data_IF_315206352349
#
_entry.id   IF_315206352349
#
_cell.length_a   1.000
_cell.length_b   1.000
_cell.length_c   1.000
_cell.angle_alpha   90.00
_cell.angle_beta   90.00
_cell.angle_gamma   90.00
#
_symmetry.space_group_name_H-M   'P 1'
#
loop_
_entity.id
_entity.type
_entity.pdbx_description
1 polymer ?
#
# COMPACT_ATOMS: atom_id res chain seq x y z
N UNK A 1 -37.92 -18.14 24.49
CA UNK A 1 -36.38 -18.60 23.35
C UNK A 1 -36.90 -17.15 22.38
N UNK A 2 -38.01 -16.53 22.13
CA UNK A 2 -37.30 -15.41 21.07
C UNK A 2 -36.20 -14.28 21.34
N UNK A 3 -36.32 -13.79 22.65
CA UNK A 3 -35.18 -13.03 22.84
C UNK A 3 -33.68 -13.57 22.69
N UNK A 4 -33.39 -14.75 22.98
CA UNK A 4 -32.10 -15.30 23.00
C UNK A 4 -31.79 -15.62 21.32
N UNK A 5 -32.93 -15.66 20.64
CA UNK A 5 -32.46 -15.66 19.05
C UNK A 5 -32.37 -14.38 18.20
N UNK A 6 -32.55 -13.26 19.12
CA UNK A 6 -32.27 -11.88 18.64
C UNK A 6 -30.98 -11.47 19.41
N UNK A 7 -30.87 -12.14 20.44
CA UNK A 7 -28.85 -11.50 21.12
C UNK A 7 -28.09 -12.40 19.85
N UNK A 8 -28.24 -13.40 19.23
CA UNK A 8 -27.41 -14.30 18.46
C UNK A 8 -27.29 -13.94 17.35
N UNK A 9 -28.51 -13.24 16.67
CA UNK A 9 -28.54 -12.24 15.24
C UNK A 9 -27.54 -10.78 15.59
N UNK A 10 -27.59 -9.84 16.71
CA UNK A 10 -26.85 -9.18 16.93
C UNK A 10 -25.14 -8.90 16.92
N UNK A 11 -24.70 -10.35 17.02
CA UNK A 11 -23.55 -10.39 17.24
C UNK A 11 -22.69 -10.67 16.31
N UNK A 12 -23.42 -11.09 15.20
CA UNK A 12 -22.98 -11.37 13.73
C UNK A 12 -22.50 -10.27 12.91
N UNK A 13 -22.63 -8.53 13.13
CA UNK A 13 -22.51 -7.82 12.29
C UNK A 13 -21.24 -6.82 13.05
N UNK A 14 -20.90 -6.99 13.99
CA UNK A 14 -19.52 -6.60 14.65
C UNK A 14 -18.21 -7.02 13.64
N UNK A 15 -17.64 -7.64 12.87
CA UNK A 15 -16.81 -8.25 12.53
C UNK A 15 -16.67 -7.99 10.98
N UNK A 16 -16.92 -6.43 10.29
CA UNK A 16 -16.13 -5.71 9.19
C UNK A 16 -14.78 -5.44 9.48
N UNK A 17 -13.69 -5.81 9.79
CA UNK A 17 -13.02 -4.90 9.91
C UNK A 17 -11.98 -5.21 8.07
N UNK A 18 -12.52 -4.48 7.91
CA UNK A 18 -11.64 -4.15 6.12
C UNK A 18 -9.93 -3.80 6.55
N UNK A 19 -9.74 -5.01 6.63
CA UNK A 19 -8.40 -5.50 6.22
C UNK A 19 -7.85 -5.02 4.24
N UNK A 20 -7.16 -3.28 5.30
CA UNK A 20 -6.67 -2.89 3.99
C UNK A 20 -5.43 -3.63 3.28
N UNK A 21 -5.74 -4.52 2.61
CA UNK A 21 -4.98 -5.62 1.87
C UNK A 21 -3.68 -4.68 1.51
N UNK A 22 -2.57 -4.67 1.66
CA UNK A 22 -1.45 -3.52 1.20
C UNK A 22 -0.65 -4.71 0.01
N UNK A 23 -1.26 -4.44 -1.06
CA UNK A 23 -0.49 -4.97 -2.11
C UNK A 23 -1.45 -4.51 -3.80
N UNK A 24 -0.69 -5.03 -4.92
CA UNK A 24 -1.05 -4.83 -6.44
C UNK A 24 -0.32 -6.16 -7.03
N UNK A 25 -1.23 -6.67 -7.85
CA UNK A 25 -0.48 -7.90 -8.56
C UNK A 25 -0.48 -7.50 -9.82
N UNK A 26 0.65 -7.48 -10.29
CA UNK A 26 1.35 -7.65 -11.68
C UNK A 26 0.57 -8.17 -12.99
N UNK A 27 0.25 -7.94 -13.85
CA UNK A 27 -0.01 -8.72 -15.07
C UNK A 27 0.96 -9.69 -15.31
N UNK A 28 1.83 -9.88 -15.10
CA UNK A 28 2.70 -11.55 -14.85
C UNK A 28 2.83 -12.06 -13.54
N UNK A 29 1.55 -11.94 -12.96
CA UNK A 29 1.18 -13.03 -11.56
C UNK A 29 2.47 -12.27 -10.41
N UNK A 30 3.34 -11.56 -10.55
CA UNK A 30 4.22 -10.96 -9.64
C UNK A 30 3.08 -10.09 -7.98
N UNK A 31 3.33 -10.28 -7.42
CA UNK A 31 2.89 -9.13 -6.23
C UNK A 31 3.87 -8.21 -6.13
N UNK A 32 3.07 -7.08 -5.81
CA UNK A 32 3.64 -5.50 -4.94
C UNK A 32 2.91 -5.68 -3.48
N UNK A 33 3.70 -5.64 -2.60
CA UNK A 33 3.17 -6.11 -0.73
C UNK A 33 4.09 -5.04 -0.07
N UNK A 34 3.47 -4.63 1.02
CA UNK A 34 3.97 -3.91 2.34
C UNK A 34 5.00 -4.83 2.19
N UNK A 35 6.38 -3.65 3.35
CA UNK A 35 7.92 -4.79 3.78
C UNK A 35 8.59 -4.91 3.03
N UNK A 36 8.57 -4.84 1.30
CA UNK A 36 9.76 -4.90 0.12
C UNK A 36 10.74 -4.03 0.22
N UNK A 37 11.86 -4.11 -0.22
CA UNK A 37 12.74 -3.43 -0.21
C UNK A 37 12.40 -2.39 -1.46
N UNK A 38 13.50 -0.89 -1.28
CA UNK A 38 13.67 -0.58 -2.45
C UNK A 38 13.92 -1.04 -4.12
N UNK A 39 15.27 -2.16 -3.46
CA UNK A 39 15.62 -2.54 -4.72
C UNK A 39 14.34 -4.02 -4.98
N UNK A 40 14.25 -4.65 -4.12
CA UNK A 40 12.77 -5.56 -4.73
C UNK A 40 11.64 -4.92 -5.51
N UNK A 41 11.18 -4.01 -5.00
CA UNK A 41 10.39 -3.21 -5.77
C UNK A 41 10.35 -2.47 -6.99
N UNK A 42 12.01 -2.69 -7.09
CA UNK A 42 12.62 -1.88 -8.63
C UNK A 42 12.84 -2.99 -9.28
N UNK A 43 13.40 -4.29 -8.55
CA UNK A 43 13.08 -5.62 -9.65
C UNK A 43 11.54 -5.72 -10.62
N UNK A 44 10.81 -5.65 -9.76
CA UNK A 44 9.13 -5.96 -9.88
C UNK A 44 8.58 -4.69 -10.93
N UNK A 45 8.78 -3.83 -10.65
CA UNK A 45 8.00 -2.50 -11.46
C UNK A 45 8.65 -1.81 -11.93
N UNK A 46 9.82 -1.79 -12.49
CA UNK A 46 11.27 -1.21 -12.43
C UNK A 46 11.03 0.34 -12.14
N UNK A 47 11.36 1.29 -12.93
CA UNK A 47 11.36 2.73 -12.55
C UNK A 47 10.37 3.17 -12.38
N UNK A 48 10.14 4.49 -11.22
CA UNK A 48 8.95 4.86 -11.26
C UNK A 48 8.61 5.91 -11.97
N UNK A 49 7.47 6.54 -12.61
CA UNK A 49 7.48 7.78 -13.49
C UNK A 49 7.94 9.13 -12.77
N UNK A 50 7.50 9.08 -11.50
CA UNK A 50 7.78 10.30 -10.59
C UNK A 50 8.68 9.58 -9.45
N UNK A 51 9.20 10.40 -8.49
CA UNK A 51 9.68 10.23 -7.38
C UNK A 51 9.39 11.74 -6.81
N UNK A 52 8.62 11.33 -5.65
CA UNK A 52 9.05 12.81 -4.54
C UNK A 52 9.62 12.12 -3.14
N UNK A 53 10.19 13.22 -2.62
CA UNK A 53 10.60 12.61 -0.92
C UNK A 53 10.69 13.67 -0.45
N UNK A 54 10.38 13.22 0.84
CA UNK A 54 10.10 14.04 2.38
C UNK A 54 11.18 13.52 2.98
N UNK A 55 11.91 14.82 3.69
CA UNK A 55 12.72 14.51 5.13
C UNK A 55 11.98 15.17 5.95
N UNK A 56 11.50 14.32 7.10
CA UNK A 56 11.14 15.12 7.93
C UNK A 56 12.21 14.54 9.09
N UNK A 57 12.53 16.27 8.90
CA UNK A 57 13.94 16.40 10.43
C UNK A 57 12.81 16.32 11.61
N UNK A 58 12.70 15.33 12.34
CA UNK A 58 12.33 15.80 13.73
C UNK A 58 13.09 16.13 14.97
N UNK A 59 13.13 17.13 15.46
CA UNK A 59 14.07 17.71 16.60
C UNK A 59 15.43 18.60 15.95
N UNK A 60 15.95 19.25 16.85
CA UNK A 60 17.11 20.53 16.64
C UNK A 60 18.15 19.56 17.77
N UNK A 61 18.27 18.23 18.15
CA UNK A 61 19.04 17.36 18.71
C UNK A 61 19.87 16.21 18.07
N UNK A 62 21.20 16.62 18.42
CA UNK A 62 22.05 15.60 16.86
C UNK A 62 21.92 14.06 16.65
N UNK A 63 20.64 13.25 17.07
CA UNK A 63 20.75 12.03 17.70
C UNK A 63 19.37 11.99 17.19
N UNK A 64 18.32 12.24 16.40
CA UNK A 64 17.31 12.25 15.69
C UNK A 64 17.54 11.91 14.38
N UNK A 65 17.49 10.81 13.82
CA UNK A 65 17.60 10.67 12.33
C UNK A 65 16.25 11.06 11.85
N UNK A 66 16.02 11.97 11.07
CA UNK A 66 15.03 12.57 10.13
C UNK A 66 14.50 11.39 9.75
N UNK A 67 12.91 11.51 9.31
CA UNK A 67 11.96 10.26 9.09
C UNK A 67 12.25 10.52 7.40
N UNK A 68 12.64 10.19 6.82
CA UNK A 68 12.72 10.02 4.89
C UNK A 68 11.35 9.23 4.37
N UNK A 69 10.34 9.72 4.03
CA UNK A 69 9.49 9.17 3.58
C UNK A 69 9.42 9.60 2.14
N UNK A 70 8.87 8.78 1.06
CA UNK A 70 9.12 8.60 -0.81
C UNK A 70 7.71 8.32 -1.35
N UNK A 71 7.59 8.67 -1.84
CA UNK A 71 5.89 8.30 -2.76
C UNK A 71 6.63 8.30 -3.94
N UNK A 72 6.05 6.94 -5.04
CA UNK A 72 6.33 6.37 -6.11
C UNK A 72 5.56 6.28 -6.80
N UNK A 73 5.13 7.13 -7.91
CA UNK A 73 4.00 6.78 -9.31
C UNK A 73 4.54 6.31 -10.33
N UNK A 74 3.62 5.05 -10.95
CA UNK A 74 3.59 4.27 -11.66
C UNK A 74 2.51 4.02 -12.36
N UNK A 75 2.53 3.80 -13.59
CA UNK A 75 1.50 2.62 -14.74
C UNK A 75 1.97 1.89 -14.87
N UNK A 76 1.24 0.66 -13.80
CA UNK A 76 1.28 -0.49 -14.03
C UNK A 76 0.30 -1.53 -14.86
N UNK A 77 0.88 -2.34 -15.51
CA UNK A 77 -0.75 -3.34 -16.06
C UNK A 77 -1.15 -4.68 -14.70
N UNK A 78 -2.04 -4.27 -15.11
CA UNK A 78 -2.78 -5.10 -13.31
C UNK A 78 -2.59 -6.60 -14.12
N UNK A 79 -2.80 -7.35 -13.11
CA UNK A 79 -3.56 -9.04 -13.46
C UNK A 79 -4.95 -9.23 -13.48
N UNK A 80 -6.11 -7.86 -13.08
CA UNK A 80 -7.16 -8.17 -13.49
C UNK A 80 -7.39 -7.50 -15.06
N UNK A 81 -6.44 -7.10 -16.01
CA UNK A 81 -6.26 -6.31 -17.02
C UNK A 81 -6.49 -5.05 -16.96
N UNK A 82 -6.06 -4.05 -17.91
CA UNK A 82 -5.58 -2.85 -17.95
C UNK A 82 -4.30 -2.54 -17.24
N UNK A 83 -4.49 -0.58 -17.15
CA UNK A 83 -3.38 -0.15 -16.56
C UNK A 83 -4.00 0.64 -15.76
N UNK A 84 -3.30 0.85 -14.26
CA UNK A 84 -3.30 1.28 -12.97
C UNK A 84 -1.99 2.41 -12.87
N UNK A 85 -3.07 3.28 -12.68
CA UNK A 85 -2.12 4.65 -11.57
C UNK A 85 -1.74 4.24 -10.02
N UNK A 86 -0.28 3.30 -9.77
CA UNK A 86 -0.43 2.87 -8.50
C UNK A 86 1.10 4.14 -7.94
N UNK A 87 0.25 4.39 -7.03
CA UNK A 87 1.45 5.10 -5.82
C UNK A 87 1.74 4.10 -4.72
N UNK A 88 3.01 4.13 -4.45
CA UNK A 88 3.83 3.37 -3.42
C UNK A 88 4.53 4.68 -2.80
N UNK A 89 3.87 3.87 -0.87
CA UNK A 89 5.03 5.06 -0.46
C UNK A 89 5.75 3.90 0.37
N UNK A 90 6.99 4.46 0.24
CA UNK A 90 8.63 4.19 1.01
C UNK A 90 8.79 4.64 2.57
N UNK A 91 9.11 4.47 3.62
CA UNK A 91 9.46 5.04 4.48
C UNK A 91 10.95 3.79 4.90
N UNK A 92 11.54 4.79 5.23
CA UNK A 92 12.96 3.97 4.90
C UNK A 92 13.55 3.12 4.32
N UNK A 93 13.36 3.44 3.60
CA UNK A 93 13.42 2.18 2.18
C UNK A 93 12.77 1.35 2.22
N UNK A 94 11.50 1.27 2.41
CA UNK A 94 10.51 0.39 2.82
C UNK A 94 9.15 0.44 2.56
N UNK A 95 8.68 -0.15 1.44
CA UNK A 95 6.84 -0.22 1.29
C UNK A 95 6.20 -0.28 2.29
N UNK A 96 5.90 0.62 2.64
CA UNK A 96 4.89 0.93 3.32
C UNK A 96 3.18 1.19 3.58
N UNK A 97 2.64 1.65 2.18
CA UNK A 97 1.59 1.42 1.38
C UNK A 97 1.98 1.76 0.39
N UNK A 98 0.67 0.91 -0.31
CA UNK A 98 0.31 0.49 -1.85
C UNK A 98 -1.29 0.87 -2.34
N UNK A 99 -1.00 2.36 -3.27
CA UNK A 99 -2.77 2.31 -3.88
C UNK A 99 -2.92 2.60 -5.05
N UNK A 100 -4.05 1.82 -5.62
CA UNK A 100 -4.19 1.67 -6.84
C UNK A 100 -5.41 2.42 -7.47
N UNK A 101 -5.41 3.27 -8.57
CA UNK A 101 -6.61 3.16 -9.25
C UNK A 101 -6.52 2.83 -10.73
N UNK A 102 -7.62 2.45 -11.37
CA UNK A 102 -7.23 1.78 -12.89
C UNK A 102 -7.64 2.89 -13.75
N UNK A 103 -7.34 3.49 -14.48
CA UNK A 103 -7.06 4.16 -15.51
C UNK A 103 -8.67 3.92 -16.07
N UNK A 104 -9.15 5.07 -16.59
CA UNK A 104 -10.47 4.51 -17.18
C UNK A 104 -10.34 4.54 -18.33
N UNK A 105 -11.03 3.41 -19.16
CA UNK A 105 -11.17 3.31 -20.13
C UNK A 105 -11.60 4.15 -21.57
#
# INVERSE_FOLDING_TARGET
MRIFMLLLAGTLMASSFSASACGFRLKDGKLLTCNMSRIELLDRAGEPLSKDVEVHAISTKPQETGRRIETWSYILPGAIGGNYLVSITLEQGKVTAIESRQQQR
#
